data_IF_802136474318
#
_entry.id   IF_802136474318
#
_cell.length_a   1.000
_cell.length_b   1.000
_cell.length_c   1.000
_cell.angle_alpha   90.00
_cell.angle_beta   90.00
_cell.angle_gamma   90.00
#
_symmetry.space_group_name_H-M   'P 1'
#
loop_
_entity.id
_entity.type
_entity.pdbx_description
1 polymer ?
#
# COMPACT_ATOMS: atom_id res chain seq x y z
N UNK A 1 15.60 -38.77 8.45
CA UNK A 1 16.94 -39.10 8.13
C UNK A 1 16.62 -39.16 6.42
N UNK A 2 15.97 -39.85 5.11
CA UNK A 2 15.56 -40.10 4.08
C UNK A 2 15.59 -38.49 3.80
N UNK A 3 14.99 -37.51 4.37
CA UNK A 3 14.44 -36.46 3.98
C UNK A 3 15.60 -35.36 4.34
N UNK A 4 16.27 -35.85 4.93
CA UNK A 4 17.17 -34.76 5.60
C UNK A 4 18.76 -34.66 4.36
N UNK A 5 18.33 -36.04 3.71
CA UNK A 5 19.99 -36.39 2.78
C UNK A 5 19.37 -35.79 1.70
N UNK A 6 18.01 -36.04 1.28
CA UNK A 6 17.90 -35.81 -0.05
C UNK A 6 17.40 -34.05 -0.23
N UNK A 7 17.48 -32.87 0.92
CA UNK A 7 16.75 -31.76 1.04
C UNK A 7 18.57 -31.33 0.71
N UNK A 8 19.80 -31.85 1.38
CA UNK A 8 20.89 -31.23 2.07
C UNK A 8 22.23 -31.62 0.37
N UNK A 9 20.91 -32.77 -0.91
CA UNK A 9 22.14 -32.99 -2.18
C UNK A 9 21.33 -32.01 -2.98
N UNK A 10 20.11 -31.54 -3.19
CA UNK A 10 19.43 -30.52 -3.70
C UNK A 10 20.09 -29.21 -3.86
N UNK A 11 20.30 -28.88 -2.23
CA UNK A 11 21.17 -27.90 -1.96
C UNK A 11 22.78 -27.83 -2.34
N UNK A 12 23.25 -28.78 -2.25
CA UNK A 12 24.51 -28.81 -3.37
C UNK A 12 24.73 -28.49 -4.95
N UNK A 13 23.47 -29.46 -5.14
CA UNK A 13 23.39 -29.50 -6.81
C UNK A 13 23.17 -27.70 -7.14
N UNK A 14 22.18 -27.02 -6.71
CA UNK A 14 21.55 -25.80 -6.56
C UNK A 14 23.07 -24.62 -6.54
N UNK A 15 23.47 -25.08 -5.50
CA UNK A 15 25.32 -24.24 -5.31
C UNK A 15 26.21 -24.20 -6.14
N UNK A 16 26.29 -25.46 -6.94
CA UNK A 16 27.46 -25.98 -7.79
C UNK A 16 26.88 -25.11 -8.90
N UNK A 17 25.70 -24.99 -9.64
CA UNK A 17 25.04 -24.47 -10.63
C UNK A 17 25.15 -22.96 -10.32
N UNK A 18 24.66 -22.51 -9.33
CA UNK A 18 24.63 -21.06 -9.51
C UNK A 18 26.28 -20.55 -9.34
N UNK A 19 27.21 -21.31 -8.74
CA UNK A 19 29.15 -21.12 -8.77
C UNK A 19 29.13 -21.24 -10.59
N UNK A 20 28.63 -22.23 -10.88
CA UNK A 20 29.02 -22.32 -12.47
C UNK A 20 28.64 -21.29 -13.24
N UNK A 21 27.44 -20.93 -12.99
CA UNK A 21 26.95 -19.48 -13.78
C UNK A 21 27.06 -18.56 -13.63
N UNK A 22 27.74 -18.27 -12.54
CA UNK A 22 28.67 -16.93 -11.97
C UNK A 22 30.24 -16.89 -12.33
N UNK A 23 30.64 -18.03 -13.28
CA UNK A 23 31.86 -18.02 -13.87
C UNK A 23 31.97 -17.34 -15.05
N UNK A 24 32.52 -16.36 -15.29
CA UNK A 24 33.05 -15.52 -16.19
C UNK A 24 33.06 -16.20 -17.44
N UNK A 25 33.74 -17.72 -17.51
CA UNK A 25 34.24 -18.52 -18.45
C UNK A 25 32.97 -19.57 -19.01
N UNK A 26 31.80 -19.29 -18.31
CA UNK A 26 30.51 -20.29 -18.21
C UNK A 26 29.36 -18.89 -19.24
N UNK A 27 29.86 -17.98 -18.68
CA UNK A 27 28.73 -16.57 -19.11
C UNK A 27 29.32 -16.43 -20.61
N UNK A 28 30.66 -16.14 -20.90
CA UNK A 28 30.94 -16.13 -22.48
C UNK A 28 30.35 -17.06 -23.40
N UNK A 29 30.41 -18.32 -22.62
CA UNK A 29 30.06 -19.77 -23.32
C UNK A 29 28.39 -19.45 -23.63
N UNK A 30 28.06 -19.46 -22.77
CA UNK A 30 26.29 -19.42 -22.56
C UNK A 30 25.59 -18.56 -23.75
N UNK A 31 26.59 -17.43 -23.69
CA UNK A 31 26.05 -15.83 -24.18
C UNK A 31 26.18 -16.36 -25.73
N UNK A 32 27.13 -17.20 -26.14
CA UNK A 32 27.43 -17.66 -27.84
C UNK A 32 26.63 -18.62 -28.02
N UNK A 33 26.14 -19.86 -26.97
CA UNK A 33 26.01 -20.88 -27.43
C UNK A 33 23.97 -20.81 -27.69
N UNK A 34 23.78 -21.59 -29.11
CA UNK A 34 22.16 -21.09 -29.56
C UNK A 34 21.42 -21.54 -28.39
N UNK A 35 21.43 -22.82 -27.26
CA UNK A 35 20.19 -23.04 -26.83
C UNK A 35 20.32 -22.05 -25.79
N UNK A 36 21.36 -21.63 -25.26
CA UNK A 36 21.36 -20.81 -24.06
C UNK A 36 21.18 -19.16 -24.20
N UNK A 37 21.64 -18.56 -25.10
CA UNK A 37 21.54 -17.05 -25.77
C UNK A 37 20.35 -16.90 -25.22
N UNK A 38 18.93 -17.40 -26.00
CA UNK A 38 17.32 -17.21 -25.43
C UNK A 38 17.31 -16.87 -23.84
N UNK A 39 17.64 -17.45 -23.12
CA UNK A 39 18.08 -17.35 -21.21
C UNK A 39 18.81 -16.46 -21.05
N UNK A 40 20.15 -16.14 -21.49
CA UNK A 40 20.91 -15.47 -21.19
C UNK A 40 20.37 -14.00 -21.37
N UNK A 41 19.90 -13.63 -22.51
CA UNK A 41 18.86 -12.27 -22.88
C UNK A 41 18.00 -11.97 -22.04
N UNK A 42 17.48 -12.99 -21.45
CA UNK A 42 16.00 -12.51 -20.99
C UNK A 42 16.26 -12.91 -18.85
N UNK A 43 17.30 -13.30 -18.51
CA UNK A 43 17.95 -13.32 -17.35
C UNK A 43 18.47 -11.89 -17.12
N UNK A 44 19.67 -11.38 -18.15
CA UNK A 44 20.03 -10.25 -18.73
C UNK A 44 19.31 -8.87 -18.34
N UNK A 45 17.99 -9.29 -19.08
CA UNK A 45 17.27 -7.76 -19.32
C UNK A 45 16.60 -8.02 -17.97
N UNK A 46 15.65 -8.72 -17.35
CA UNK A 46 15.43 -8.91 -15.84
C UNK A 46 16.25 -8.19 -14.93
N UNK A 47 17.97 -8.66 -15.05
CA UNK A 47 18.66 -8.00 -14.32
C UNK A 47 19.03 -6.29 -15.13
N UNK A 48 18.78 -5.96 -16.07
CA UNK A 48 18.97 -4.53 -16.32
C UNK A 48 18.10 -4.08 -15.60
N UNK A 49 16.50 -4.50 -16.13
CA UNK A 49 15.39 -3.81 -15.64
C UNK A 49 15.55 -3.57 -13.94
N UNK A 50 15.53 -4.27 -13.03
CA UNK A 50 16.17 -4.00 -11.81
C UNK A 50 17.16 -3.39 -11.50
N UNK A 51 18.40 -3.16 -12.51
CA UNK A 51 19.29 -2.31 -12.02
C UNK A 51 19.07 -0.97 -12.36
N UNK A 52 18.14 -0.80 -13.43
CA UNK A 52 17.62 0.72 -14.27
C UNK A 52 16.23 0.89 -13.19
N UNK A 53 16.05 0.35 -12.07
CA UNK A 53 14.31 0.41 -11.51
C UNK A 53 14.65 1.74 -11.03
N UNK A 54 15.46 2.34 -10.53
CA UNK A 54 15.45 3.50 -10.18
C UNK A 54 15.11 5.08 -11.20
N UNK A 55 15.85 4.34 -12.33
CA UNK A 55 15.67 5.36 -13.47
C UNK A 55 13.88 5.30 -13.50
N UNK A 56 13.36 4.29 -13.37
CA UNK A 56 12.17 4.34 -14.28
C UNK A 56 11.35 4.79 -12.85
N UNK A 57 11.18 5.18 -12.12
CA UNK A 57 11.07 5.51 -10.63
C UNK A 57 10.72 6.46 -10.71
N UNK A 58 11.88 7.12 -10.87
CA UNK A 58 12.20 8.99 -11.59
C UNK A 58 11.20 9.31 -12.76
N UNK A 59 11.31 8.80 -13.62
CA UNK A 59 10.50 9.38 -15.00
C UNK A 59 9.16 9.18 -14.67
N UNK A 60 8.49 8.32 -14.21
CA UNK A 60 6.77 8.59 -13.62
C UNK A 60 6.62 9.64 -12.42
N UNK A 61 7.99 10.06 -11.40
CA UNK A 61 8.22 10.86 -11.03
C UNK A 61 7.56 12.33 -11.54
N UNK A 62 8.93 12.28 -12.60
CA UNK A 62 8.52 13.65 -13.72
C UNK A 62 7.93 13.75 -13.99
N UNK A 63 7.19 12.54 -14.87
CA UNK A 63 5.77 12.81 -15.71
C UNK A 63 4.36 13.28 -14.65
N UNK A 64 4.50 13.08 -13.23
CA UNK A 64 3.74 13.33 -11.99
C UNK A 64 3.95 14.72 -12.03
N UNK A 65 5.43 14.89 -11.59
CA UNK A 65 5.43 16.81 -11.38
C UNK A 65 5.17 17.58 -12.94
N UNK A 66 5.45 17.01 -13.89
CA UNK A 66 5.07 18.10 -14.35
C UNK A 66 3.76 18.00 -15.70
N UNK A 67 3.12 17.13 -14.18
CA UNK A 67 1.25 16.96 -14.68
C UNK A 67 1.03 16.51 -16.48
N UNK A 68 2.11 15.98 -16.90
CA UNK A 68 1.75 15.41 -18.17
C UNK A 68 0.90 14.28 -18.46
N UNK A 69 0.55 13.52 -17.79
CA UNK A 69 -0.72 13.09 -17.87
C UNK A 69 -1.77 13.45 -17.96
N UNK A 70 -2.27 14.30 -16.95
CA UNK A 70 -3.69 15.47 -17.78
C UNK A 70 -3.36 16.06 -18.72
N UNK A 71 -1.96 16.75 -18.70
CA UNK A 71 -2.28 17.02 -19.74
C UNK A 71 -2.33 17.01 -21.36
N UNK A 72 -2.10 15.51 -21.62
CA UNK A 72 -2.59 14.44 -22.38
C UNK A 72 -3.98 13.77 -22.51
N UNK A 73 -3.99 13.85 -21.51
CA UNK A 73 -5.90 13.46 -20.98
C UNK A 73 -6.42 14.43 -21.67
N UNK A 74 -6.64 15.69 -22.08
CA UNK A 74 -6.97 16.93 -23.06
C UNK A 74 -6.45 16.54 -24.26
N UNK A 75 -5.57 15.54 -24.72
CA UNK A 75 -5.73 15.43 -25.82
C UNK A 75 -4.35 15.31 -26.27
N UNK A 76 -3.85 14.96 -27.57
CA UNK A 76 -2.01 14.30 -27.97
C UNK A 76 -1.88 15.68 -28.05
N UNK A 77 -0.11 16.04 -27.48
CA UNK A 77 -0.02 17.49 -27.68
C UNK A 77 1.82 16.64 -28.60
N UNK A 78 2.53 17.58 -29.10
CA UNK A 78 3.82 17.44 -29.72
C UNK A 78 4.79 17.75 -28.23
N UNK A 79 6.12 17.52 -28.98
CA UNK A 79 7.02 17.70 -28.00
C UNK A 79 7.26 18.76 -26.95
N UNK A 80 6.86 20.25 -28.65
CA UNK A 80 7.43 21.86 -28.57
C UNK A 80 5.91 22.06 -27.48
N UNK A 81 5.27 21.64 -27.51
CA UNK A 81 3.79 21.83 -27.01
C UNK A 81 4.00 21.61 -25.46
N UNK A 82 4.44 20.72 -25.03
CA UNK A 82 5.05 20.14 -23.70
C UNK A 82 6.12 20.41 -23.11
N UNK A 83 6.82 20.87 -23.92
CA UNK A 83 8.34 21.59 -23.47
C UNK A 83 8.13 23.27 -23.51
N UNK A 84 7.30 23.73 -23.82
CA UNK A 84 6.72 24.97 -23.42
C UNK A 84 5.80 25.04 -22.25
N UNK A 85 4.91 24.20 -21.97
CA UNK A 85 3.72 23.94 -20.64
C UNK A 85 4.55 23.70 -19.74
N UNK A 86 5.45 22.81 -19.52
CA UNK A 86 6.23 22.81 -18.67
C UNK A 86 7.98 23.30 -18.11
N UNK A 87 7.81 24.19 -18.93
CA UNK A 87 9.22 25.11 -19.06
C UNK A 87 10.37 24.23 -18.90
N UNK A 88 10.55 22.98 -19.70
CA UNK A 88 11.67 21.94 -19.43
C UNK A 88 11.99 22.53 -21.03
N UNK A 89 13.68 22.28 -21.04
CA UNK A 89 14.39 22.27 -22.43
C UNK A 89 13.79 21.48 -23.34
N UNK A 90 13.91 21.63 -25.08
CA UNK A 90 13.23 20.58 -25.99
C UNK A 90 13.97 19.32 -25.68
N UNK A 91 15.30 19.57 -25.43
CA UNK A 91 16.32 18.30 -25.73
C UNK A 91 15.80 17.72 -24.51
N UNK A 92 15.88 18.17 -23.29
CA UNK A 92 15.66 17.18 -21.77
C UNK A 92 14.57 16.48 -21.93
N UNK A 93 12.88 17.50 -22.84
CA UNK A 93 11.75 16.81 -23.25
C UNK A 93 11.91 15.86 -23.70
N UNK A 94 12.63 15.66 -24.59
CA UNK A 94 13.22 14.67 -25.70
C UNK A 94 13.26 13.74 -24.85
N UNK A 95 14.27 13.32 -23.87
CA UNK A 95 14.91 12.25 -23.01
C UNK A 95 13.55 11.96 -22.29
N UNK A 96 12.82 12.30 -21.84
CA UNK A 96 11.89 12.12 -20.95
C UNK A 96 10.42 11.57 -21.52
N UNK A 97 10.24 12.17 -22.88
CA UNK A 97 9.09 11.72 -23.06
C UNK A 97 9.45 10.49 -23.85
N UNK A 98 10.43 10.23 -24.66
CA UNK A 98 10.74 8.95 -25.15
C UNK A 98 11.22 7.88 -23.97
N UNK A 99 12.00 7.92 -23.08
CA UNK A 99 11.86 7.24 -21.84
C UNK A 99 10.51 7.04 -21.57
N UNK A 100 9.96 7.81 -21.21
CA UNK A 100 8.33 7.28 -20.94
C UNK A 100 7.75 6.60 -21.91
N UNK A 101 7.74 6.70 -23.59
CA UNK A 101 7.39 5.91 -23.98
C UNK A 101 7.90 4.05 -24.30
N UNK A 102 9.34 3.94 -24.09
CA UNK A 102 9.97 2.90 -23.84
C UNK A 102 9.30 2.04 -22.58
N UNK A 103 8.77 2.71 -21.63
CA UNK A 103 8.41 2.36 -20.31
C UNK A 103 6.82 1.68 -20.46
N UNK A 104 6.38 2.31 -21.50
CA UNK A 104 5.05 2.29 -21.94
C UNK A 104 3.85 2.97 -21.16
N UNK A 105 4.41 4.12 -20.46
CA UNK A 105 3.87 5.07 -19.59
C UNK A 105 3.25 5.97 -20.56
N UNK A 106 3.71 6.50 -22.02
CA UNK A 106 3.09 7.12 -23.06
C UNK A 106 3.42 6.17 -24.46
N UNK A 107 2.32 6.42 -25.32
CA UNK A 107 2.67 6.12 -27.06
C UNK A 107 3.43 7.08 -27.56
N UNK A 108 3.94 7.21 -28.84
CA UNK A 108 4.32 7.96 -30.07
C UNK A 108 2.65 8.06 -30.50
N UNK A 109 2.32 8.52 -31.00
CA UNK A 109 1.62 8.99 -32.27
C UNK A 109 2.05 9.53 -33.88
N UNK A 110 1.62 9.93 -34.99
CA UNK A 110 1.99 10.10 -36.58
C UNK A 110 1.53 11.55 -36.37
N UNK A 111 2.82 12.25 -36.66
CA UNK A 111 3.01 13.80 -36.74
C UNK A 111 3.84 14.38 -35.17
N UNK A 112 4.68 13.19 -35.01
CA UNK A 112 5.77 13.72 -33.67
C UNK A 112 4.71 13.91 -32.38
N UNK A 113 3.60 13.35 -31.82
CA UNK A 113 2.64 14.24 -31.24
C UNK A 113 2.61 12.69 -30.08
N UNK A 114 2.46 13.04 -28.72
CA UNK A 114 2.48 11.92 -27.72
C UNK A 114 0.92 11.79 -27.09
N UNK A 115 0.82 10.47 -26.91
CA UNK A 115 -0.47 10.57 -25.71
C UNK A 115 -0.43 9.28 -24.60
N UNK A 116 -1.72 9.49 -23.68
CA UNK A 116 -1.86 8.67 -22.66
C UNK A 116 -1.61 7.04 -23.45
N UNK A 117 -0.72 5.92 -22.83
CA UNK A 117 -0.85 4.93 -22.81
C UNK A 117 -2.28 4.06 -21.99
N UNK A 118 -2.38 2.83 -22.46
CA UNK A 118 -3.37 2.28 -21.37
C UNK A 118 -3.23 2.51 -19.89
N UNK A 119 -1.36 2.08 -19.73
CA UNK A 119 -1.24 2.40 -18.21
C UNK A 119 -1.44 3.49 -18.33
N UNK A 120 -1.01 4.43 -18.31
CA UNK A 120 -0.80 6.06 -17.55
C UNK A 120 -2.63 6.31 -17.99
N UNK A 121 -3.55 6.17 -18.72
CA UNK A 121 -5.00 6.40 -18.78
C UNK A 121 -5.47 5.59 -17.23
N UNK A 122 -5.06 4.00 -17.30
CA UNK A 122 -5.29 3.28 -15.79
C UNK A 122 -5.21 4.23 -14.70
N UNK A 123 -3.36 4.60 -14.57
CA UNK A 123 -2.91 5.05 -13.26
C UNK A 123 -3.83 6.71 -12.97
N UNK A 124 -4.25 6.98 -13.99
CA UNK A 124 -5.17 8.75 -13.95
C UNK A 124 -7.07 8.00 -13.07
N UNK A 125 -7.32 6.97 -13.35
CA UNK A 125 -8.77 6.61 -12.76
C UNK A 125 -8.08 5.78 -11.29
N UNK A 126 -6.70 5.52 -10.91
CA UNK A 126 -6.94 5.11 -9.82
C UNK A 126 -7.08 6.96 -8.87
N UNK A 127 -7.97 6.75 -7.78
CA UNK A 127 -8.01 8.09 -6.66
C UNK A 127 -6.73 8.03 -6.19
N UNK A 128 -5.93 9.48 -5.71
CA UNK A 128 -4.83 9.44 -4.89
C UNK A 128 -3.28 9.05 -5.35
N UNK A 129 -3.27 8.29 -6.92
CA UNK A 129 -2.37 7.56 -6.88
C UNK A 129 -1.25 8.86 -7.36
N UNK A 130 -2.00 9.64 -7.86
CA UNK A 130 -0.76 10.40 -8.58
C UNK A 130 -0.24 11.44 -7.60
N UNK A 131 -0.82 11.79 -6.26
CA UNK A 131 -0.27 12.29 -4.83
C UNK A 131 1.08 11.14 -4.12
N UNK A 132 0.63 9.60 -4.00
CA UNK A 132 1.23 9.11 -3.58
C UNK A 132 2.62 8.98 -4.39
N UNK A 133 2.26 8.96 -5.57
CA UNK A 133 3.86 8.90 -6.15
C UNK A 133 4.61 10.48 -5.77
N UNK A 134 4.17 11.52 -5.92
CA UNK A 134 4.36 12.78 -5.09
C UNK A 134 5.46 12.65 -3.95
N UNK A 135 4.44 11.95 -3.02
CA UNK A 135 4.83 11.86 -2.07
C UNK A 135 6.00 10.85 -1.78
N UNK A 136 6.41 10.24 -2.66
CA UNK A 136 7.75 9.13 -2.80
C UNK A 136 8.76 10.02 -2.70
N UNK A 137 9.26 11.49 -2.99
CA UNK A 137 10.04 12.21 -2.75
C UNK A 137 10.99 12.23 -1.42
N UNK A 138 10.13 12.41 -0.12
CA UNK A 138 10.76 11.71 1.08
C UNK A 138 10.94 10.22 1.45
N UNK A 139 10.51 9.66 0.62
CA UNK A 139 10.48 7.95 0.86
C UNK A 139 12.39 7.94 -0.09
N UNK A 140 12.33 8.36 -1.32
CA UNK A 140 13.40 8.84 -1.59
C UNK A 140 14.69 9.06 -1.21
N UNK A 141 14.54 9.77 -0.59
CA UNK A 141 15.57 10.52 0.64
C UNK A 141 16.26 9.45 1.81
N UNK A 142 15.24 8.96 2.21
CA UNK A 142 15.19 7.78 3.66
C UNK A 142 16.19 6.61 2.43
N UNK A 143 15.80 5.83 1.55
CA UNK A 143 16.26 5.55 0.56
C UNK A 143 18.12 5.33 0.07
N UNK A 144 18.39 6.95 0.20
CA UNK A 144 19.54 7.55 -0.42
C UNK A 144 21.11 6.52 -0.21
N UNK A 145 21.22 6.23 1.21
CA UNK A 145 21.97 4.69 1.61
C UNK A 145 21.60 3.74 2.06
N UNK A 146 21.01 3.01 1.37
CA UNK A 146 20.26 1.74 1.81
C UNK A 146 21.47 1.10 2.81
N UNK A 147 22.51 1.10 2.46
CA UNK A 147 23.06 0.38 4.03
C UNK A 147 22.91 0.97 5.44
N UNK A 148 22.89 2.34 5.69
CA UNK A 148 22.62 2.70 6.61
C UNK A 148 21.00 2.69 6.63
N UNK A 149 20.17 2.67 5.67
CA UNK A 149 18.62 2.31 6.03
C UNK A 149 18.48 1.11 6.69
N UNK A 150 19.09 -0.06 6.21
CA UNK A 150 19.14 -1.24 6.72
C UNK A 150 19.80 -1.81 7.74
N UNK A 151 20.28 -0.46 8.34
CA UNK A 151 21.34 -1.11 9.49
C UNK A 151 20.48 -0.45 10.80
N UNK A 152 19.40 0.41 10.35
CA UNK A 152 18.65 1.32 11.48
C UNK A 152 19.83 2.67 11.27
N UNK A 153 20.33 3.11 10.82
CA UNK A 153 21.82 4.18 11.06
C UNK A 153 20.80 5.53 10.07
N UNK A 154 19.89 5.13 9.66
CA UNK A 154 19.25 6.51 8.96
C UNK A 154 18.18 7.24 9.54
N UNK A 155 17.87 8.41 9.94
CA UNK A 155 17.31 9.09 10.23
C UNK A 155 16.33 9.34 9.20
N UNK A 156 14.86 9.30 9.09
CA UNK A 156 13.99 8.95 8.31
C UNK A 156 12.89 9.89 8.28
N UNK A 157 13.03 10.79 7.33
CA UNK A 157 11.82 11.70 7.21
C UNK A 157 10.47 11.62 7.12
N UNK A 158 10.45 10.05 6.64
CA UNK A 158 9.10 9.46 6.72
C UNK A 158 8.56 9.44 8.05
N UNK A 159 8.86 9.02 8.89
CA UNK A 159 8.28 8.94 10.38
C UNK A 159 8.18 9.75 10.76
N UNK A 160 8.35 11.40 10.17
CA UNK A 160 7.72 12.59 10.89
C UNK A 160 6.53 13.08 10.33
N UNK A 161 6.10 12.39 9.38
CA UNK A 161 4.55 12.37 8.68
C UNK A 161 3.78 11.98 9.52
N UNK A 162 4.43 10.90 10.76
CA UNK A 162 3.35 10.16 11.21
C UNK A 162 3.70 10.62 12.95
N UNK A 163 4.09 11.67 13.19
CA UNK A 163 4.02 11.95 14.61
C UNK A 163 3.53 11.42 15.44
N UNK A 164 2.29 11.13 15.17
CA UNK A 164 1.08 10.82 16.45
C UNK A 164 1.54 9.43 16.71
N UNK A 165 1.93 8.76 16.12
CA UNK A 165 2.39 7.26 16.35
C UNK A 165 3.23 7.19 17.35
N UNK A 166 4.20 8.04 17.39
CA UNK A 166 4.92 8.63 18.03
C UNK A 166 4.72 9.48 19.72
N UNK A 167 3.41 10.03 19.18
CA UNK A 167 2.69 10.74 20.27
C UNK A 167 3.05 12.77 20.51
N UNK A 168 3.95 12.79 18.72
CA UNK A 168 4.61 13.74 18.97
C UNK A 168 3.29 14.99 18.48
N UNK A 169 3.01 15.87 18.29
CA UNK A 169 2.18 17.17 17.66
C UNK A 169 2.90 17.63 16.28
N UNK A 170 1.21 17.10 15.26
CA UNK A 170 1.93 17.44 14.15
C UNK A 170 1.95 18.92 13.66
N UNK A 171 2.37 19.51 12.46
CA UNK A 171 2.06 20.92 11.96
C UNK A 171 0.97 20.65 11.20
N UNK A 172 -0.13 22.00 11.62
CA UNK A 172 -1.76 21.71 10.81
C UNK A 172 -1.40 21.55 9.62
N UNK A 173 -0.53 21.97 8.54
CA UNK A 173 -0.24 22.28 7.16
C UNK A 173 -0.20 20.74 6.66
N UNK A 174 0.84 20.12 7.06
CA UNK A 174 1.47 18.76 6.95
C UNK A 174 0.31 18.09 7.05
N UNK A 175 -0.45 18.01 8.63
CA UNK A 175 -1.40 17.16 9.09
C UNK A 175 -2.81 17.52 8.35
N UNK A 176 -3.14 18.16 7.32
CA UNK A 176 -4.04 18.49 6.37
C UNK A 176 -3.94 18.15 5.22
N UNK A 177 -2.20 18.07 4.92
CA UNK A 177 -1.93 17.61 3.22
C UNK A 177 -2.27 16.02 3.51
N UNK A 178 -1.42 15.63 4.27
CA UNK A 178 -1.44 14.18 4.42
C UNK A 178 -2.74 13.80 5.03
N UNK A 179 -3.89 14.12 5.45
CA UNK A 179 -4.66 13.48 5.56
C UNK A 179 -6.20 13.56 4.34
N UNK A 180 -5.50 14.55 3.51
CA UNK A 180 -5.78 14.56 2.03
C UNK A 180 -5.50 13.44 1.24
N UNK A 181 -3.80 13.05 1.18
CA UNK A 181 -3.93 12.02 0.66
C UNK A 181 -4.24 10.70 0.83
N UNK A 182 -4.60 10.26 2.52
CA UNK A 182 -5.20 9.14 2.77
C UNK A 182 -6.55 9.15 2.72
N UNK A 183 -6.96 10.15 2.53
CA UNK A 183 -8.45 9.83 2.77
C UNK A 183 -8.63 9.55 0.75
N UNK A 184 -8.08 10.32 0.02
CA UNK A 184 -7.67 9.58 -1.53
C UNK A 184 -7.71 8.19 -1.61
N UNK A 185 -6.66 7.36 -1.09
CA UNK A 185 -6.10 6.50 -1.16
C UNK A 185 -6.66 5.65 -0.99
N UNK A 186 -7.99 5.40 0.66
CA UNK A 186 -8.68 4.76 1.20
C UNK A 186 -9.53 4.35 0.41
N UNK A 187 -10.05 5.41 -0.82
CA UNK A 187 -11.25 4.98 -1.51
C UNK A 187 -10.79 3.55 -2.27
N UNK A 188 -10.02 3.23 -3.31
CA UNK A 188 -9.41 2.37 -3.14
C UNK A 188 -9.42 1.07 -2.65
N UNK A 189 -9.32 1.02 -1.67
CA UNK A 189 -8.99 0.39 -0.27
C UNK A 189 -10.36 -0.05 0.35
N UNK A 190 -11.22 0.79 0.38
CA UNK A 190 -12.36 0.67 1.12
C UNK A 190 -13.43 -0.38 -0.42
N UNK A 191 -13.11 0.50 -1.36
CA UNK A 191 -13.85 -0.62 -2.94
C UNK A 191 -13.10 -2.05 -2.78
N UNK A 192 -12.23 -2.15 -2.67
CA UNK A 192 -11.95 -3.49 -2.66
C UNK A 192 -12.18 -4.32 -1.16
N UNK A 193 -12.08 -3.78 -0.65
CA UNK A 193 -12.88 -4.55 1.00
C UNK A 193 -14.05 -4.75 0.52
N UNK A 194 -14.97 -4.08 0.21
CA UNK A 194 -16.45 -3.83 0.77
C UNK A 194 -16.65 -4.94 -0.84
N UNK A 195 -15.88 -5.28 -1.86
CA UNK A 195 -15.99 -6.02 -2.42
C UNK A 195 -15.54 -8.26 -2.12
N UNK A 196 -14.46 -7.97 -1.12
CA UNK A 196 -14.17 -8.75 -0.29
C UNK A 196 -14.81 -9.62 0.45
N UNK A 197 -15.48 -8.83 1.44
CA UNK A 197 -16.69 -9.28 2.14
C UNK A 197 -18.27 -8.50 1.86
N UNK A 198 -19.26 -9.15 2.49
CA UNK A 198 -20.63 -8.86 2.65
C UNK A 198 -21.02 -8.27 4.24
N UNK A 199 -20.72 -6.97 3.74
CA UNK A 199 -21.36 -6.15 4.79
C UNK A 199 -22.89 -5.74 5.14
N UNK A 200 -24.05 -6.53 4.38
CA UNK A 200 -24.84 -6.47 4.10
C UNK A 200 -25.65 -6.69 5.25
N UNK A 201 -25.32 -7.68 6.46
CA UNK A 201 -25.70 -8.07 7.80
C UNK A 201 -25.65 -7.69 8.74
N UNK A 202 -24.57 -6.13 8.53
CA UNK A 202 -23.80 -5.24 9.63
C UNK A 202 -24.92 -4.05 10.38
N UNK A 203 -25.15 -4.05 11.20
CA UNK A 203 -26.76 -2.97 11.78
C UNK A 203 -25.60 -1.75 12.09
N UNK A 204 -24.14 -2.22 13.00
CA UNK A 204 -23.47 -1.16 13.45
C UNK A 204 -22.12 -1.16 13.15
N UNK A 205 -21.32 -0.64 12.20
CA UNK A 205 -20.23 -0.43 12.28
C UNK A 205 -19.36 0.50 12.83
N UNK A 206 -17.90 -0.01 13.38
CA UNK A 206 -17.10 0.80 14.44
C UNK A 206 -15.66 0.94 13.73
N UNK A 207 -15.55 1.62 13.22
CA UNK A 207 -14.15 1.77 12.78
C UNK A 207 -13.03 2.42 12.94
N UNK A 208 -12.05 1.77 13.53
CA UNK A 208 -11.01 1.89 14.91
C UNK A 208 -9.70 2.43 14.00
N UNK A 209 -9.02 3.80 14.08
CA UNK A 209 -8.20 4.66 13.04
C UNK A 209 -8.76 5.02 11.91
N UNK A 210 -10.18 5.30 11.87
CA UNK A 210 -10.71 5.52 10.88
C UNK A 210 -10.68 6.58 10.38
N UNK A 211 -9.76 7.48 10.40
CA UNK A 211 -9.05 8.78 9.85
C UNK A 211 -10.62 9.67 9.67
N UNK A 212 -10.44 10.45 8.89
CA UNK A 212 -11.65 11.30 8.04
C UNK A 212 -12.66 10.96 7.78
N UNK A 213 -12.73 9.27 7.70
CA UNK A 213 -14.09 8.65 7.49
C UNK A 213 -13.98 8.53 6.31
N UNK A 214 -13.22 8.25 5.41
CA UNK A 214 -13.59 7.70 4.12
C UNK A 214 -13.92 6.37 3.75
N UNK A 215 -13.20 5.64 4.40
CA UNK A 215 -14.16 3.64 4.53
C UNK A 215 -15.23 3.83 4.78
N UNK A 216 -15.64 4.57 6.00
CA UNK A 216 -17.31 4.64 6.49
C UNK A 216 -18.43 5.44 5.84
N UNK A 217 -17.77 6.62 4.94
CA UNK A 217 -18.48 6.92 3.71
C UNK A 217 -19.04 6.08 2.64
N UNK A 218 -18.02 5.40 2.06
CA UNK A 218 -18.11 4.00 1.31
C UNK A 218 -19.14 2.96 1.73
N UNK A 219 -18.96 2.56 3.21
CA UNK A 219 -20.18 1.94 3.72
C UNK A 219 -21.39 2.40 4.13
N UNK A 220 -20.90 3.64 4.37
CA UNK A 220 -22.61 4.04 4.23
C UNK A 220 -22.95 4.67 3.22
N UNK A 221 -22.64 4.35 2.18
CA UNK A 221 -23.05 4.52 0.34
C UNK A 221 -23.72 3.33 -0.26
N UNK A 222 -22.67 2.54 0.17
CA UNK A 222 -22.98 1.08 -0.17
C UNK A 222 -24.55 -0.05 0.66
N UNK A 223 -24.35 0.50 2.08
CA UNK A 223 -25.19 -0.07 3.09
C UNK A 223 -26.15 1.13 3.63
N UNK A 224 -26.98 1.82 2.95
CA UNK A 224 -27.61 2.66 4.03
C UNK A 224 -28.45 2.54 4.93
N UNK A 225 -28.25 1.13 5.58
CA UNK A 225 -29.24 1.37 6.70
C UNK A 225 -28.08 0.92 8.25
N UNK A 226 -26.60 0.50 7.80
CA UNK A 226 -25.35 0.70 8.41
C UNK A 226 -25.46 1.85 9.31
N UNK A 227 -25.29 1.84 10.72
CA UNK A 227 -25.13 2.88 11.17
C UNK A 227 -23.58 2.92 11.88
N UNK A 228 -23.20 4.73 11.52
CA UNK A 228 -21.54 4.10 11.43
C UNK A 228 -20.71 4.76 12.38
N UNK A 229 -20.00 4.80 13.14
CA UNK A 229 -19.28 4.80 14.45
C UNK A 229 -17.58 5.26 14.02
N UNK A 230 -17.25 6.03 14.14
CA UNK A 230 -15.44 6.63 13.94
C UNK A 230 -15.11 6.71 15.22
N UNK A 231 -13.54 5.81 15.70
CA UNK A 231 -13.21 6.65 16.87
C UNK A 231 -11.12 6.57 16.12
N UNK A 232 -11.51 7.71 16.35
CA UNK A 232 -9.94 8.18 16.32
C UNK A 232 -9.46 9.10 17.23
N UNK A 233 -7.82 9.57 17.10
CA UNK A 233 -7.31 10.30 17.49
C UNK A 233 -8.03 12.05 17.84
N UNK A 234 -8.25 12.72 19.04
CA UNK A 234 -9.02 14.34 19.15
C UNK A 234 -8.43 15.23 18.29
N UNK A 235 -7.23 15.32 17.45
CA UNK A 235 -7.14 15.95 16.39
C UNK A 235 -7.68 15.62 14.91
N UNK A 236 -7.73 13.78 14.74
CA UNK A 236 -7.85 13.61 13.95
C UNK A 236 -9.52 13.17 13.16
N UNK A 237 -10.10 12.76 14.09
CA UNK A 237 -11.40 12.17 14.20
C UNK A 237 -12.56 13.38 14.09
N UNK A 238 -12.59 14.60 14.40
CA UNK A 238 -13.37 15.46 13.74
C UNK A 238 -13.17 15.87 12.37
N UNK A 239 -12.00 15.74 11.91
CA UNK A 239 -12.14 15.52 10.14
C UNK A 239 -13.04 15.51 9.44
N UNK A 240 -14.00 14.06 10.34
CA UNK A 240 -14.57 13.22 9.49
C UNK A 240 -15.93 14.22 9.23
N UNK A 241 -16.34 14.79 10.40
CA UNK A 241 -17.73 15.44 10.38
C UNK A 241 -18.37 16.20 8.87
N UNK A 242 -17.54 16.83 8.10
CA UNK A 242 -17.52 17.69 7.00
C UNK A 242 -17.95 16.60 6.54
N UNK A 243 -17.26 15.52 6.04
CA UNK A 243 -17.43 14.18 5.18
C UNK A 243 -18.68 13.73 5.52
N UNK A 244 -19.06 13.49 6.63
CA UNK A 244 -20.51 12.77 6.73
C UNK A 244 -21.34 13.67 6.51
N UNK A 245 -21.65 14.97 6.81
CA UNK A 245 -22.21 15.76 6.66
C UNK A 245 -22.55 16.02 5.08
N UNK A 246 -22.03 16.23 4.19
CA UNK A 246 -21.55 16.29 2.77
C UNK A 246 -22.35 14.93 2.43
N UNK A 247 -21.75 14.15 2.18
CA UNK A 247 -22.80 12.55 2.10
C UNK A 247 -24.02 12.08 2.83
N UNK A 248 -24.79 12.92 3.74
CA UNK A 248 -25.96 12.83 4.29
C UNK A 248 -26.10 11.84 5.42
N UNK A 249 -25.10 11.81 6.29
CA UNK A 249 -24.90 10.59 7.25
C UNK A 249 -24.86 11.36 8.70
N UNK A 250 -24.52 12.40 8.70
CA UNK A 250 -24.27 12.84 9.94
C UNK A 250 -25.67 12.08 10.96
N UNK A 251 -27.17 12.01 10.92
CA UNK A 251 -28.01 11.50 11.29
C UNK A 251 -26.98 10.23 12.01
N UNK A 252 -26.65 9.29 11.10
CA UNK A 252 -26.63 8.09 11.57
C UNK A 252 -24.83 8.21 11.75
N UNK A 253 -24.07 8.67 12.07
CA UNK A 253 -22.50 8.73 11.85
C UNK A 253 -22.22 9.17 13.72
N UNK A 254 -21.46 8.56 14.20
CA UNK A 254 -21.08 9.16 15.70
C UNK A 254 -19.70 9.26 15.46
N UNK A 255 -19.45 10.35 15.98
CA UNK A 255 -17.50 10.58 16.03
C UNK A 255 -17.05 10.62 17.10
N UNK A 256 -16.38 9.13 17.79
CA UNK A 256 -15.53 9.37 19.20
C UNK A 256 -14.35 9.80 19.24
N UNK A 257 -13.64 10.52 20.10
CA UNK A 257 -12.21 11.15 20.04
C UNK A 257 -11.49 10.11 21.19
N UNK A 258 -10.33 9.71 20.86
CA UNK A 258 -9.65 9.26 21.72
C UNK A 258 -8.43 8.27 21.03
N UNK A 259 -7.70 7.44 22.03
CA UNK A 259 -6.01 6.99 21.47
C UNK A 259 -6.49 5.38 22.06
N UNK A 260 -7.01 4.71 20.84
CA UNK A 260 -7.14 3.09 21.24
C UNK A 260 -5.57 2.93 22.33
N UNK A 261 -4.57 3.38 22.16
CA UNK A 261 -3.34 2.95 23.09
C UNK A 261 -4.00 3.32 24.29
N UNK A 262 -4.35 4.05 24.85
CA UNK A 262 -4.83 4.52 26.41
C UNK A 262 -6.37 4.11 26.77
N UNK A 263 -6.91 4.43 26.19
CA UNK A 263 -8.77 4.78 25.69
C UNK A 263 -9.01 3.52 25.47
N UNK A 264 -10.28 2.84 25.79
CA UNK A 264 -11.22 2.04 26.14
C UNK A 264 -11.79 2.21 24.66
N UNK A 265 -11.97 1.02 23.65
CA UNK A 265 -12.61 1.28 22.28
C UNK A 265 -14.25 1.45 22.44
N UNK A 266 -14.57 2.47 22.10
CA UNK A 266 -16.03 2.59 22.51
C UNK A 266 -16.88 1.20 21.91
N UNK A 267 -18.29 1.13 23.06
CA UNK A 267 -19.02 -0.12 22.79
C UNK A 267 -20.41 0.31 22.07
N UNK A 268 -20.93 -0.79 21.52
CA UNK A 268 -22.78 -0.32 20.89
C UNK A 268 -22.42 -1.09 19.22
N UNK A 269 -21.28 -1.05 18.78
CA UNK A 269 -20.99 -1.77 17.36
C UNK A 269 -21.53 -3.42 17.24
N UNK A 270 -21.52 -4.31 16.69
CA UNK A 270 -21.80 -5.30 16.50
C UNK A 270 -20.42 -5.70 15.23
N UNK A 271 -19.93 -4.60 14.72
CA UNK A 271 -18.98 -4.85 14.02
C UNK A 271 -17.47 -3.73 14.03
N UNK A 272 -16.69 -4.27 13.99
CA UNK A 272 -15.12 -3.64 14.16
C UNK A 272 -14.49 -3.37 13.03
N UNK A 273 -14.32 -2.46 11.91
CA UNK A 273 -13.05 -2.49 11.19
C UNK A 273 -11.54 -2.03 11.21
N UNK A 274 -10.69 -2.10 11.20
CA UNK A 274 -9.32 -1.80 11.08
C UNK A 274 -8.39 -2.13 9.90
N UNK A 275 -9.13 -0.47 9.08
CA UNK A 275 -8.23 -0.42 7.85
C UNK A 275 -6.95 0.09 7.50
N UNK A 276 -5.93 -0.61 7.67
CA UNK A 276 -4.41 0.15 7.38
C UNK A 276 -4.28 0.66 8.21
N UNK A 277 -4.37 -0.23 9.83
CA UNK A 277 -4.14 0.42 11.31
C UNK A 277 -2.78 -0.65 11.70
N UNK A 278 -3.24 -1.36 11.40
CA UNK A 278 -2.34 -2.86 11.83
C UNK A 278 -1.02 -2.73 11.49
N UNK A 279 -0.74 -2.34 10.28
CA UNK A 279 0.57 -2.53 9.48
C UNK A 279 1.68 -1.31 9.94
N UNK A 280 1.25 -0.37 11.12
CA UNK A 280 1.34 1.30 11.43
C UNK A 280 2.02 0.92 12.39
N UNK A 281 1.59 -0.41 13.27
CA UNK A 281 1.93 -0.48 14.38
C UNK A 281 2.83 -1.99 14.77
N UNK A 282 3.77 -1.71 16.15
CA UNK A 282 4.25 -2.87 16.75
C UNK A 282 3.28 -4.54 16.65
N UNK A 283 4.11 -5.39 17.13
CA UNK A 283 3.46 -6.85 17.19
C UNK A 283 2.45 -6.30 18.87
N UNK A 284 3.05 -5.76 19.66
CA UNK A 284 2.91 -5.62 21.16
C UNK A 284 1.43 -4.94 20.82
N UNK A 285 1.67 -3.57 19.99
CA UNK A 285 0.50 -2.10 19.88
C UNK A 285 -0.69 -3.42 19.38
N UNK A 286 -0.78 -3.93 18.38
CA UNK A 286 -1.53 -4.81 17.71
C UNK A 286 -1.96 -5.69 18.11
N UNK A 287 -1.60 -7.04 19.36
CA UNK A 287 -1.88 -7.11 20.33
C UNK A 287 -2.82 -6.67 21.21
N UNK A 288 -2.66 -6.08 22.01
CA UNK A 288 -3.55 -4.96 22.66
C UNK A 288 -4.94 -4.53 21.98
N UNK A 289 -4.26 -3.84 20.80
CA UNK A 289 -5.71 -3.26 19.92
C UNK A 289 -6.71 -4.66 19.92
N UNK A 290 -6.00 -5.37 19.51
CA UNK A 290 -7.26 -6.83 18.92
C UNK A 290 -7.75 -7.09 20.62
N UNK A 291 -6.99 -7.30 21.48
CA UNK A 291 -8.09 -7.60 23.21
C UNK A 291 -8.65 -6.34 23.04
N UNK A 292 -8.41 -5.26 23.04
CA UNK A 292 -9.52 -4.10 23.24
C UNK A 292 -10.76 -4.08 22.23
N UNK A 293 -10.43 -4.56 20.85
CA UNK A 293 -11.65 -4.97 19.96
C UNK A 293 -12.74 -6.14 20.09
N UNK A 294 -11.61 -6.63 21.32
CA UNK A 294 -12.17 -8.49 21.48
C UNK A 294 -13.41 -7.95 22.46
N UNK A 295 -12.90 -7.13 23.66
CA UNK A 295 -13.64 -6.63 24.80
C UNK A 295 -14.91 -5.68 24.36
N UNK A 296 -14.76 -5.16 23.50
CA UNK A 296 -15.68 -3.92 22.64
C UNK A 296 -17.12 -4.85 22.11
N UNK A 297 -16.34 -5.78 21.38
CA UNK A 297 -17.50 -6.52 20.66
C UNK A 297 -18.46 -7.56 21.56
N UNK A 298 -19.92 -7.64 21.17
CA UNK A 298 -20.47 -8.68 21.70
C UNK A 298 -20.41 -9.66 21.23
N UNK A 299 -20.94 -10.86 22.10
CA UNK A 299 -20.62 -12.51 21.49
C UNK A 299 -21.30 -12.77 20.20
N UNK A 300 -20.52 -12.97 19.22
CA UNK A 300 -21.02 -13.19 17.71
C UNK A 300 -20.54 -11.74 16.80
N UNK A 301 -19.94 -11.28 17.27
CA UNK A 301 -19.62 -9.62 16.93
C UNK A 301 -18.59 -9.80 16.12
N UNK A 302 -18.38 -9.08 14.68
CA UNK A 302 -17.44 -9.22 13.80
C UNK A 302 -16.35 -8.29 13.67
N UNK A 303 -14.76 -8.64 14.11
CA UNK A 303 -13.71 -7.97 13.45
C UNK A 303 -13.63 -8.15 12.08
N UNK A 304 -13.15 -7.00 11.22
CA UNK A 304 -12.81 -7.14 9.57
C UNK A 304 -11.36 -6.43 9.65
N UNK A 305 -10.64 -6.54 9.12
CA UNK A 305 -9.39 -6.26 8.75
C UNK A 305 -9.06 -6.34 7.60
N UNK A 306 -8.24 -5.07 7.36
CA UNK A 306 -7.77 -4.80 5.91
C UNK A 306 -7.11 -3.94 5.65
N UNK A 307 -5.58 -4.64 4.86
CA UNK A 307 -4.32 -4.27 5.65
C UNK A 307 -3.36 -4.48 3.87
N UNK A 308 -2.65 -3.91 3.84
CA UNK A 308 -1.60 -4.18 2.89
C UNK A 308 -0.79 -5.21 3.90
N UNK A 309 -0.65 -6.23 3.16
CA UNK A 309 0.13 -7.96 4.00
C UNK A 309 1.10 -8.41 2.59
N UNK A 310 2.72 -8.97 3.85
CA UNK A 310 3.30 -9.83 2.74
C UNK A 310 2.93 -11.15 2.75
N UNK A 311 3.48 -11.51 1.53
CA UNK A 311 3.35 -13.11 1.19
C UNK A 311 3.61 -13.77 1.99
N UNK A 312 3.78 -13.96 3.21
CA UNK A 312 4.96 -14.78 4.28
C UNK A 312 5.28 -15.77 3.77
N UNK A 313 5.43 -17.14 3.68
CA UNK A 313 5.86 -17.99 3.16
C UNK A 313 6.76 -18.20 1.80
N UNK A 314 5.99 -17.42 1.03
CA UNK A 314 5.91 -16.75 -0.53
C UNK A 314 5.94 -15.23 -0.84
N UNK A 315 7.37 -14.74 -0.40
CA UNK A 315 7.63 -13.22 -0.62
C UNK A 315 6.69 -12.86 -1.56
N UNK A 316 6.07 -11.66 -1.84
CA UNK A 316 5.50 -10.43 -2.98
C UNK A 316 6.20 -9.72 -2.92
N UNK A 317 5.78 -8.84 -4.02
CA UNK A 317 6.90 -7.22 -4.76
C UNK A 317 6.13 -6.37 -3.68
N UNK A 318 5.11 -6.50 -3.87
CA UNK A 318 4.17 -5.65 -2.63
C UNK A 318 3.49 -5.66 -1.47
N UNK A 319 3.82 -6.09 -0.56
CA UNK A 319 4.02 -6.91 0.57
C UNK A 319 5.65 -6.79 0.91
N UNK A 320 6.11 -7.48 0.63
CA UNK A 320 7.45 -7.99 1.07
C UNK A 320 8.65 -7.09 0.59
N UNK A 321 8.57 -5.84 -0.51
CA UNK A 321 9.83 -5.15 -1.21
C UNK A 321 9.12 -3.50 -0.44
N UNK A 322 8.01 -3.16 -0.84
CA UNK A 322 7.50 -1.85 -1.03
C UNK A 322 6.76 -1.13 -0.21
N UNK A 323 5.83 -2.07 0.59
CA UNK A 323 5.14 -1.80 1.84
C UNK A 323 6.07 -2.34 3.14
N UNK A 324 7.16 -3.10 2.66
CA UNK A 324 7.90 -3.63 4.04
C UNK A 324 8.52 -2.17 3.72
N UNK A 325 9.53 -1.68 3.63
CA UNK A 325 10.47 -0.75 3.10
C UNK A 325 9.70 0.22 3.70
N UNK A 326 8.35 0.92 3.27
CA UNK A 326 7.47 1.99 4.02
C UNK A 326 7.22 1.94 5.65
N UNK A 327 7.32 0.64 5.80
CA UNK A 327 7.29 0.57 7.04
C UNK A 327 7.85 0.37 7.96
N UNK A 328 9.03 0.05 7.01
CA UNK A 328 10.71 0.27 8.54
C UNK A 328 10.94 1.69 8.35
N UNK A 329 10.62 2.24 7.09
CA UNK A 329 11.14 4.01 7.01
C UNK A 329 10.11 5.03 8.09
N UNK A 330 9.01 4.32 8.48
CA UNK A 330 8.25 4.89 9.38
C UNK A 330 8.91 4.06 10.82
N UNK A 331 9.34 3.64 10.91
CA UNK A 331 10.36 2.70 12.49
C UNK A 331 8.91 2.13 13.31
N UNK A 332 7.90 1.87 13.13
CA UNK A 332 6.63 1.64 14.13
C UNK A 332 6.32 0.50 13.39
N UNK A 333 5.91 0.38 12.26
CA UNK A 333 5.31 -0.44 11.44
C UNK A 333 5.65 -1.91 11.01
N UNK A 334 5.01 -2.74 10.41
CA UNK A 334 5.01 -4.08 10.52
C UNK A 334 4.42 -4.78 8.72
N UNK A 335 4.72 -4.79 7.89
CA UNK A 335 4.20 -5.48 6.86
C UNK A 335 3.68 -7.07 8.10
N UNK A 336 2.59 -7.75 7.51
CA UNK A 336 2.01 -8.89 8.41
C UNK A 336 1.38 -10.10 7.35
N UNK A 337 1.80 -11.17 6.92
CA UNK A 337 1.16 -12.20 5.91
C UNK A 337 -0.24 -12.19 7.06
N UNK A 338 -1.41 -12.84 6.43
CA UNK A 338 -2.61 -13.33 6.66
C UNK A 338 -2.35 -14.28 7.52
N UNK A 339 -1.92 -15.05 8.00
CA UNK A 339 -1.28 -15.97 9.04
C UNK A 339 -0.70 -15.55 9.71
N UNK A 340 -0.06 -14.51 9.96
CA UNK A 340 0.25 -14.08 11.35
C UNK A 340 -1.17 -12.80 12.07
N UNK A 341 -1.49 -12.12 10.87
CA UNK A 341 -3.17 -11.06 11.43
C UNK A 341 -3.69 -12.52 12.09
N UNK A 342 -3.95 -13.53 11.29
CA UNK A 342 -4.83 -14.43 11.56
C UNK A 342 -4.77 -15.18 13.34
N UNK A 343 -2.91 -15.60 13.41
CA UNK A 343 -2.74 -15.75 14.65
C UNK A 343 -2.61 -14.93 15.82
N UNK A 344 -2.78 -13.44 15.20
CA UNK A 344 -2.75 -12.81 16.53
C UNK A 344 -4.73 -12.91 16.80
N UNK A 345 -5.05 -12.61 15.86
CA UNK A 345 -6.42 -12.81 15.98
C UNK A 345 -6.83 -13.78 16.83
N UNK A 346 -6.68 -15.02 16.78
CA UNK A 346 -6.78 -16.08 17.59
C UNK A 346 -6.41 -16.20 18.71
N UNK A 347 -5.17 -15.42 19.12
CA UNK A 347 -4.85 -15.16 20.38
C UNK A 347 -5.13 -13.76 21.24
N UNK A 348 -5.80 -13.27 20.45
CA UNK A 348 -6.66 -12.38 21.16
C UNK A 348 -8.16 -13.03 21.46
N UNK A 349 -8.85 -14.23 20.92
CA UNK A 349 -10.26 -15.32 21.66
C UNK A 349 -10.76 -14.94 20.08
N UNK A 350 -10.45 -14.38 18.57
CA UNK A 350 -11.22 -14.78 17.67
C UNK A 350 -11.44 -15.99 16.91
N UNK A 351 -12.13 -16.34 16.25
CA UNK A 351 -12.00 -17.29 15.16
C UNK A 351 -11.90 -16.51 13.95
N UNK A 352 -11.05 -16.40 12.98
CA UNK A 352 -11.32 -16.53 12.02
C UNK A 352 -11.91 -17.18 11.14
N UNK A 353 -13.04 -16.13 10.27
CA UNK A 353 -13.89 -16.96 9.64
C UNK A 353 -13.87 -16.89 8.14
N UNK A 354 -12.87 -16.05 7.92
CA UNK A 354 -12.78 -15.58 6.00
C UNK A 354 -11.85 -15.03 5.82
N UNK A 355 -10.62 -15.51 4.80
CA UNK A 355 -9.64 -14.90 3.85
C UNK A 355 -9.95 -14.64 3.04
N UNK A 356 -10.75 -14.15 1.92
CA UNK A 356 -11.20 -13.50 0.95
C UNK A 356 -9.82 -13.79 0.14
N UNK A 357 -10.12 -14.36 -1.34
CA UNK A 357 -9.31 -13.71 -2.03
C UNK A 357 -9.14 -12.24 -2.44
N UNK A 358 -8.12 -11.43 -2.83
CA UNK A 358 -7.81 -10.16 -2.76
C UNK A 358 -8.84 -10.06 -4.46
N UNK A 359 -9.30 -8.83 -4.32
CA UNK A 359 -9.51 -8.35 -6.04
C UNK A 359 -8.34 -7.58 -6.71
N UNK A 360 -7.53 -6.82 -5.26
CA UNK A 360 -6.12 -6.30 -6.32
C UNK A 360 -4.83 -6.64 -4.72
N UNK A 361 -4.08 -7.54 -5.26
CA UNK A 361 -3.35 -8.07 -4.21
C UNK A 361 -1.85 -7.52 -3.49
N UNK A 362 -2.18 -6.07 -4.67
CA UNK A 362 -1.25 -5.37 -4.48
C UNK A 362 -1.63 -4.03 -3.65
N UNK A 363 -3.28 -3.97 -3.44
CA UNK A 363 -3.68 -3.27 -2.80
C UNK A 363 -3.96 -2.92 -1.47
N UNK A 364 -4.44 -4.67 -0.94
CA UNK A 364 -4.97 -4.74 0.51
C UNK A 364 -5.47 -6.12 0.25
N UNK A 365 -5.29 -7.07 1.59
CA UNK A 365 -6.05 -8.02 1.63
C UNK A 365 -7.17 -8.00 2.67
N UNK A 366 -8.18 -8.63 2.88
CA UNK A 366 -8.92 -8.59 4.02
C UNK A 366 -8.84 -10.30 4.60
N UNK A 367 -9.38 -10.07 5.85
CA UNK A 367 -9.25 -11.19 6.96
C UNK A 367 -10.75 -10.68 7.43
N UNK A 368 -11.92 -11.63 8.03
CA UNK A 368 -13.14 -11.53 9.03
C UNK A 368 -12.66 -12.82 9.85
N UNK A 369 -12.92 -11.91 11.04
CA UNK A 369 -12.98 -13.15 12.67
C UNK A 369 -14.17 -12.54 12.93
N UNK A 370 -14.56 -13.72 14.06
CA UNK A 370 -15.79 -13.57 15.33
C UNK A 370 -15.24 -13.91 16.63
N UNK A 371 -16.24 -12.74 17.15
CA UNK A 371 -16.05 -13.12 18.75
C UNK A 371 -16.59 -14.42 19.10
N UNK A 372 -16.50 -15.47 19.55
CA UNK A 372 -17.33 -16.58 19.87
C UNK A 372 -17.76 -16.22 21.79
N UNK A 373 -18.93 -16.97 22.09
CA UNK A 373 -18.68 -17.33 23.33
C UNK A 373 -17.70 -17.88 24.10
N UNK A 374 -17.15 -17.46 25.25
CA UNK A 374 -16.16 -18.26 25.72
C UNK A 374 -16.98 -19.57 26.25
N UNK A 375 -15.94 -20.55 25.97
CA UNK A 375 -16.78 -21.94 26.33
C UNK A 375 -17.05 -21.79 28.25
#
# INVERSE_FOLDING_TARGET
MRSEREASTWYGIADWSNRLIASRKFQKWAAKNFLTQRMVRREGAALFDLLSGFCHSQILMALVQFDIFNLLLKGPKTLEELANTCSVPQDRMTILLRAAVALKLLRSQRGGRFALSKTSAALLGVPGLNDMIGHHDVFYRDLRDPAAFFRGDTQTELADFWPYVFGGEMEPQTAKTYSVLMARSQELVAEDTLRSLDLSTVGTLLDVGGGSGAFLEQVGQAHPHVKLMLFDLEQVAPTAAPRFAAAGMDERAQIACGSFKTDPIPKGADSISLIRVLYDHTDETVAMLLAKCWDSLPVGGRLIVSEPMSGGARPEPAGDVYFALYTLAMRTGKTRSIQEISSLCRQAGFEVTQTPKPARPFVTRCLEARKLASP
#
